data_IF_060659486746
#
_entry.id   IF_060659486746
#
_cell.length_a   1.000
_cell.length_b   1.000
_cell.length_c   1.000
_cell.angle_alpha   90.00
_cell.angle_beta   90.00
_cell.angle_gamma   90.00
#
_symmetry.space_group_name_H-M   'P 1'
#
loop_
_entity.id
_entity.type
_entity.pdbx_description
1 polymer ?
#
# COMPACT_ATOMS: atom_id res chain seq x y z
N UNK A 1 31.03 -2.77 6.27
CA UNK A 1 30.69 -4.22 6.72
C UNK A 1 30.20 -4.77 7.43
N UNK A 2 27.97 -4.33 7.45
CA UNK A 2 27.22 -3.89 8.70
C UNK A 2 26.02 -4.01 7.58
N UNK A 3 25.75 -3.56 6.19
CA UNK A 3 24.29 -3.38 5.67
C UNK A 3 23.82 -4.77 5.66
N UNK A 4 24.59 -5.77 5.29
CA UNK A 4 24.19 -6.83 4.87
C UNK A 4 23.58 -8.00 6.35
N UNK A 5 24.22 -7.65 7.27
CA UNK A 5 24.00 -8.30 8.02
C UNK A 5 22.66 -7.87 8.83
N UNK A 6 22.40 -6.36 9.07
CA UNK A 6 21.26 -5.83 9.67
C UNK A 6 19.88 -6.25 8.79
N UNK A 7 20.28 -6.82 7.38
CA UNK A 7 18.95 -6.37 6.18
C UNK A 7 18.62 -8.41 6.49
N UNK A 8 19.92 -9.31 6.52
CA UNK A 8 18.90 -10.55 7.21
C UNK A 8 18.13 -10.68 8.09
N UNK A 9 18.77 -10.18 9.34
CA UNK A 9 18.19 -10.13 10.31
C UNK A 9 16.76 -9.58 10.75
N UNK A 10 16.74 -8.48 9.90
CA UNK A 10 15.42 -7.78 9.77
C UNK A 10 14.41 -8.63 8.59
N UNK A 11 14.92 -9.25 7.68
CA UNK A 11 14.39 -10.22 7.03
C UNK A 11 14.05 -11.27 7.52
N UNK A 12 14.82 -11.92 8.68
CA UNK A 12 14.56 -13.13 9.22
C UNK A 12 13.18 -12.96 10.26
N UNK A 13 13.33 -11.70 10.94
CA UNK A 13 12.05 -10.73 12.17
C UNK A 13 10.96 -11.09 11.40
N UNK A 14 11.11 -10.44 10.04
CA UNK A 14 9.76 -10.46 9.26
C UNK A 14 8.85 -11.43 8.81
N UNK A 15 9.93 -12.46 8.48
CA UNK A 15 9.51 -14.14 7.68
C UNK A 15 9.20 -14.79 9.26
N UNK A 16 8.94 -14.23 10.03
CA UNK A 16 8.64 -14.75 11.58
C UNK A 16 7.33 -14.40 11.66
N UNK A 17 7.12 -12.67 11.73
CA UNK A 17 5.98 -12.67 11.98
C UNK A 17 4.75 -12.75 10.88
N UNK A 18 5.12 -13.58 9.42
CA UNK A 18 4.45 -13.73 8.62
C UNK A 18 2.67 -15.19 8.84
N UNK A 19 2.21 -14.81 9.75
CA UNK A 19 0.80 -15.77 9.78
C UNK A 19 0.93 -16.74 8.11
N UNK A 20 0.83 -18.09 8.55
CA UNK A 20 1.00 -18.89 7.63
C UNK A 20 -0.61 -19.21 7.28
N UNK A 21 -0.45 -18.57 5.89
CA UNK A 21 -1.85 -17.84 5.25
C UNK A 21 -1.61 -19.25 4.14
N UNK A 22 -2.55 -19.97 3.85
CA UNK A 22 -2.59 -21.27 3.10
C UNK A 22 -2.20 -20.66 1.42
N UNK A 23 -1.04 -21.17 1.08
CA UNK A 23 -0.71 -21.02 -0.24
C UNK A 23 -2.15 -21.28 -1.18
N UNK A 24 -2.61 -21.51 -0.93
CA UNK A 24 -4.00 -22.19 -1.90
C UNK A 24 -5.44 -21.15 -1.80
N UNK A 25 -4.80 -20.67 -0.72
CA UNK A 25 -5.96 -19.42 -1.11
C UNK A 25 -5.34 -17.78 -1.25
N UNK A 26 -4.38 -17.98 -1.85
CA UNK A 26 -2.94 -16.98 -2.45
C UNK A 26 -3.30 -17.13 -4.48
N UNK A 27 -3.59 -18.40 -4.82
CA UNK A 27 -3.35 -18.57 -6.34
C UNK A 27 -4.61 -18.83 -6.80
N UNK A 28 -5.86 -19.08 -6.18
CA UNK A 28 -6.98 -19.74 -7.03
C UNK A 28 -7.63 -19.24 -7.63
N UNK A 29 -7.14 -17.80 -8.81
CA UNK A 29 -7.39 -17.17 -10.03
C UNK A 29 -7.02 -17.18 -11.29
N UNK A 30 -7.62 -17.05 -12.17
CA UNK A 30 -6.71 -17.05 -13.23
C UNK A 30 -5.80 -15.22 -12.68
N UNK A 31 -4.52 -15.58 -13.40
CA UNK A 31 -3.69 -14.60 -12.37
C UNK A 31 -3.42 -13.28 -13.55
N UNK A 32 -3.62 -12.29 -13.29
CA UNK A 32 -3.38 -11.00 -14.07
C UNK A 32 -1.95 -10.27 -14.28
N UNK A 33 -0.98 -11.71 -13.29
CA UNK A 33 0.43 -10.64 -13.69
C UNK A 33 0.88 -11.48 -11.89
N UNK A 34 2.35 -10.94 -11.89
CA UNK A 34 3.01 -10.69 -10.41
C UNK A 34 2.92 -9.88 -9.70
N UNK A 35 3.31 -9.84 -8.36
CA UNK A 35 3.36 -8.48 -7.76
C UNK A 35 4.35 -7.63 -8.50
N UNK A 36 5.27 -7.64 -9.30
CA UNK A 36 5.87 -6.36 -9.96
C UNK A 36 5.24 -5.66 -10.70
N UNK A 37 4.73 -6.69 -11.52
CA UNK A 37 3.53 -5.78 -12.70
C UNK A 37 2.56 -5.43 -12.24
N UNK A 38 2.20 -5.69 -10.84
CA UNK A 38 0.94 -5.13 -10.00
C UNK A 38 1.59 -3.51 -9.53
N UNK A 39 2.75 -3.48 -9.29
CA UNK A 39 3.32 -2.38 -8.66
C UNK A 39 3.68 -0.88 -9.96
N UNK A 40 3.96 -1.93 -11.33
CA UNK A 40 4.22 -0.91 -12.14
C UNK A 40 2.78 -0.49 -13.20
N UNK A 41 1.68 -1.53 -12.91
CA UNK A 41 0.26 -0.87 -13.17
C UNK A 41 -0.07 0.18 -11.84
N UNK A 42 0.11 -0.05 -10.34
CA UNK A 42 0.05 0.85 -9.85
C UNK A 42 0.29 2.63 -9.94
N UNK A 43 1.74 2.16 -9.99
CA UNK A 43 2.51 3.51 -10.46
C UNK A 43 2.60 4.34 -11.41
N UNK A 44 2.07 3.29 -12.69
CA UNK A 44 1.18 4.14 -13.70
C UNK A 44 0.03 4.91 -13.42
N UNK A 45 -1.24 4.32 -12.86
CA UNK A 45 -2.39 4.94 -12.50
C UNK A 45 -1.87 6.15 -11.44
N UNK A 46 -1.12 6.30 -10.28
CA UNK A 46 -0.71 6.98 -9.69
C UNK A 46 -0.39 8.08 -9.92
N UNK A 47 0.88 8.11 -11.38
CA UNK A 47 1.52 9.09 -11.40
C UNK A 47 1.09 9.99 -12.49
N UNK A 48 -0.05 9.08 -12.96
CA UNK A 48 -0.57 9.63 -14.65
C UNK A 48 0.37 9.33 -15.44
N UNK A 49 1.76 8.57 -15.44
CA UNK A 49 2.05 8.58 -16.62
C UNK A 49 2.18 6.73 -17.20
N UNK A 50 2.67 6.73 -18.28
CA UNK A 50 3.51 5.48 -18.77
C UNK A 50 3.84 4.57 -17.82
N UNK A 51 3.42 2.82 -17.71
CA UNK A 51 4.79 2.38 -17.43
C UNK A 51 5.65 2.52 -17.73
N UNK A 52 6.75 2.18 -16.69
CA UNK A 52 8.14 2.57 -17.22
C UNK A 52 8.51 3.80 -17.35
N UNK A 53 7.48 4.61 -17.46
CA UNK A 53 8.04 5.90 -17.36
C UNK A 53 8.98 6.67 -16.05
N UNK A 54 10.67 6.82 -16.46
CA UNK A 54 11.74 7.26 -15.13
C UNK A 54 10.44 8.60 -14.42
N UNK A 55 9.72 9.29 -14.95
CA UNK A 55 9.43 10.23 -14.56
C UNK A 55 8.43 10.18 -13.86
N UNK A 56 7.74 9.30 -13.37
CA UNK A 56 6.34 8.54 -12.10
C UNK A 56 7.44 8.95 -10.99
N UNK A 57 8.79 8.67 -10.47
CA UNK A 57 9.24 8.87 -9.51
C UNK A 57 9.29 10.65 -8.96
N UNK A 58 9.19 11.27 -9.97
CA UNK A 58 9.33 12.69 -9.57
C UNK A 58 7.90 13.79 -9.90
N UNK A 59 7.01 13.20 -9.98
CA UNK A 59 5.50 13.50 -9.73
C UNK A 59 5.23 14.22 -8.86
N UNK A 60 4.54 15.62 -8.65
CA UNK A 60 3.58 16.05 -7.77
C UNK A 60 2.44 16.13 -7.59
N UNK A 61 1.13 16.17 -7.06
CA UNK A 61 -0.15 16.58 -7.19
C UNK A 61 -0.64 17.71 -6.30
N UNK A 62 -1.87 18.25 -6.51
CA UNK A 62 -2.11 19.58 -6.77
C UNK A 62 -1.95 19.21 -4.60
N UNK A 63 -2.54 18.20 -4.31
CA UNK A 63 -2.68 18.45 -2.76
C UNK A 63 -1.06 17.55 -1.96
N UNK A 64 0.14 17.81 -2.97
CA UNK A 64 1.41 17.41 -2.34
C UNK A 64 1.98 15.98 -2.28
N UNK A 65 0.86 15.34 -2.64
CA UNK A 65 1.73 13.72 -2.92
C UNK A 65 2.46 13.44 -3.59
N UNK A 66 3.10 12.84 -3.50
CA UNK A 66 5.03 12.69 -3.87
C UNK A 66 5.16 11.29 -5.00
N UNK A 67 5.91 11.09 -6.46
CA UNK A 67 6.39 9.90 -6.45
C UNK A 67 5.54 8.86 -7.46
N UNK A 68 6.14 7.72 -7.33
CA UNK A 68 5.45 6.99 -8.36
C UNK A 68 4.36 6.42 -7.85
N UNK A 69 4.27 6.30 -6.57
CA UNK A 69 2.75 5.78 -5.73
C UNK A 69 1.97 6.53 -4.64
N UNK A 70 2.46 8.43 -5.14
CA UNK A 70 1.83 8.93 -4.79
C UNK A 70 1.58 9.49 -2.94
N UNK A 71 3.12 9.13 -2.09
CA UNK A 71 3.34 8.72 -1.32
C UNK A 71 3.12 10.46 -0.04
N UNK A 72 2.34 10.52 1.14
CA UNK A 72 1.63 11.83 1.81
C UNK A 72 2.64 11.45 2.61
N UNK A 73 2.73 12.62 3.41
CA UNK A 73 3.30 12.62 4.97
C UNK A 73 3.00 11.90 6.07
N UNK A 74 1.90 11.18 6.04
CA UNK A 74 1.17 10.59 7.11
C UNK A 74 1.70 9.00 6.85
N UNK A 75 2.00 8.21 5.61
CA UNK A 75 2.29 6.99 5.61
C UNK A 75 4.05 7.03 5.62
N UNK A 76 4.79 8.76 4.85
CA UNK A 76 5.99 8.38 5.36
C UNK A 76 6.96 8.80 6.81
N UNK A 77 5.45 9.43 7.80
CA UNK A 77 5.61 9.49 9.05
C UNK A 77 5.94 8.34 9.63
N UNK A 78 5.01 7.83 9.38
CA UNK A 78 4.83 5.98 9.97
C UNK A 78 6.00 4.86 9.81
N UNK A 79 6.54 5.36 8.09
CA UNK A 79 7.84 4.57 7.85
C UNK A 79 8.84 5.36 8.07
N UNK A 80 8.90 6.26 9.20
CA UNK A 80 10.31 6.82 9.48
C UNK A 80 11.20 7.69 9.10
N UNK A 81 10.69 8.39 7.27
CA UNK A 81 11.17 9.32 6.79
C UNK A 81 11.08 10.45 6.62
N UNK A 82 9.88 10.63 7.61
CA UNK A 82 9.77 12.09 7.74
C UNK A 82 9.26 12.29 9.45
N UNK A 83 9.27 13.60 9.87
CA UNK A 83 8.45 14.32 10.82
C UNK A 83 8.33 15.30 11.16
N UNK A 84 6.95 15.21 11.60
CA UNK A 84 5.79 16.95 11.55
C UNK A 84 5.21 16.35 13.17
N UNK A 85 4.33 17.17 13.23
CA UNK A 85 3.14 17.53 14.08
C UNK A 85 1.65 18.03 13.28
N UNK A 86 2.00 18.02 12.21
CA UNK A 86 1.05 18.90 11.65
C UNK A 86 1.18 18.59 10.07
N UNK A 87 -0.04 17.67 9.51
CA UNK A 87 0.41 16.80 8.24
C UNK A 87 -0.90 16.53 8.03
N UNK A 88 -1.05 16.44 6.29
CA UNK A 88 -2.12 16.18 6.09
C UNK A 88 -3.41 15.25 6.44
N UNK A 89 -4.60 16.19 6.90
CA UNK A 89 -5.57 14.97 7.58
C UNK A 89 -5.34 15.38 9.23
N UNK A 90 -4.40 16.04 9.99
CA UNK A 90 -3.81 16.36 11.17
C UNK A 90 -3.48 17.80 10.98
N UNK A 91 -4.41 18.92 11.07
CA UNK A 91 -3.82 20.23 11.25
C UNK A 91 -3.42 21.04 9.41
N UNK A 92 -2.95 20.15 8.63
CA UNK A 92 -3.25 20.68 7.51
C UNK A 92 -3.82 19.91 6.18
N UNK A 93 -4.70 20.91 4.99
CA UNK A 93 -4.77 20.47 3.87
C UNK A 93 -4.35 19.89 3.10
N UNK A 94 -3.02 19.66 3.04
CA UNK A 94 -1.81 19.30 2.18
C UNK A 94 -0.74 18.70 2.61
N UNK A 95 -0.24 18.07 1.90
CA UNK A 95 1.65 17.55 2.38
C UNK A 95 2.49 18.52 1.92
N UNK A 96 2.91 19.61 2.73
CA UNK A 96 3.77 20.81 2.31
C UNK A 96 5.37 20.49 2.29
N UNK A 97 5.73 19.47 2.74
CA UNK A 97 6.76 18.82 3.12
C UNK A 97 8.03 19.99 3.53
N UNK A 98 7.29 20.77 4.70
CA UNK A 98 8.09 21.71 5.37
C UNK A 98 8.95 21.35 6.55
N UNK A 99 9.17 20.65 7.05
CA UNK A 99 9.52 20.11 8.29
C UNK A 99 10.66 19.06 8.06
N UNK A 100 11.22 17.86 8.82
CA UNK A 100 12.29 17.22 9.00
C UNK A 100 12.08 15.67 8.49
N UNK A 101 12.93 15.71 7.08
CA UNK A 101 13.19 14.40 7.05
C UNK A 101 14.19 13.56 8.19
N UNK A 102 14.64 12.38 7.84
CA UNK A 102 15.32 11.95 8.95
C UNK A 102 16.58 11.61 8.77
N UNK A 103 17.09 11.10 7.55
CA UNK A 103 17.66 10.34 6.68
C UNK A 103 17.57 8.79 7.00
N UNK A 104 16.53 8.52 7.02
CA UNK A 104 16.37 7.04 6.18
C UNK A 104 16.87 6.71 5.12
N UNK A 105 17.77 6.44 4.52
CA UNK A 105 18.11 5.44 3.68
C UNK A 105 18.68 6.35 2.90
N UNK A 106 19.55 7.53 3.43
CA UNK A 106 20.20 8.50 2.96
C UNK A 106 19.18 9.61 2.09
N UNK A 107 17.59 9.18 2.80
CA UNK A 107 16.67 10.34 2.65
C UNK A 107 17.09 11.53 3.80
N UNK A 108 17.46 12.80 3.11
CA UNK A 108 17.31 14.10 4.32
C UNK A 108 16.55 15.38 3.23
N UNK A 109 16.23 14.80 2.17
CA UNK A 109 15.03 15.87 1.76
C UNK A 109 14.04 15.36 0.72
N UNK A 110 13.20 16.11 0.40
CA UNK A 110 11.75 16.28 -0.66
C UNK A 110 12.61 15.57 -1.91
N UNK A 111 13.34 16.53 -2.56
CA UNK A 111 14.03 16.31 -3.34
C UNK A 111 15.21 15.33 -3.90
N UNK A 112 15.41 14.36 -2.52
CA UNK A 112 16.68 13.25 -2.58
C UNK A 112 15.30 12.17 -2.75
N UNK A 113 14.47 12.37 -2.16
CA UNK A 113 13.49 11.04 -2.00
C UNK A 113 12.87 10.88 -3.74
N UNK A 114 12.40 12.18 -4.65
CA UNK A 114 11.97 12.35 -5.47
C UNK A 114 12.97 11.72 -6.94
N UNK A 115 14.08 11.51 -6.33
CA UNK A 115 15.51 11.29 -7.19
C UNK A 115 15.76 9.75 -6.69
N UNK A 116 15.14 9.41 -5.90
CA UNK A 116 15.85 7.78 -5.54
C UNK A 116 14.27 6.91 -6.25
N UNK A 117 14.11 6.68 -6.92
CA UNK A 117 13.72 5.46 -7.60
C UNK A 117 13.20 4.28 -6.93
N UNK A 118 14.56 3.47 -6.18
CA UNK A 118 15.12 2.25 -5.27
C UNK A 118 14.86 2.54 -3.98
N UNK A 119 14.60 3.92 -3.30
CA UNK A 119 13.88 4.24 -2.30
C UNK A 119 12.25 4.15 -2.12
N UNK A 120 11.86 4.28 -3.48
CA UNK A 120 10.63 4.78 -3.33
C UNK A 120 9.85 3.13 -3.78
N UNK A 121 10.31 2.47 -4.33
CA UNK A 121 10.35 0.74 -4.60
C UNK A 121 10.23 0.40 -3.16
N UNK A 122 11.42 0.43 -2.02
CA UNK A 122 11.47 -0.12 -0.91
C UNK A 122 10.19 0.40 -0.25
N UNK A 123 10.22 2.18 -0.07
CA UNK A 123 9.05 3.00 0.31
C UNK A 123 7.87 2.56 0.10
N UNK A 124 7.28 1.99 -0.92
CA UNK A 124 6.24 0.90 -1.28
C UNK A 124 5.71 -0.28 -0.67
N UNK A 125 6.75 -1.20 -0.76
CA UNK A 125 7.06 -2.67 -0.32
C UNK A 125 6.51 -2.28 2.19
N UNK A 126 7.48 -1.29 2.16
CA UNK A 126 7.46 -0.93 4.23
C UNK A 126 5.98 -0.37 3.91
N UNK A 127 5.06 0.14 3.35
CA UNK A 127 3.63 1.18 3.56
C UNK A 127 3.01 -0.40 3.22
N UNK A 128 3.08 -0.92 2.11
CA UNK A 128 1.89 -2.37 1.62
C UNK A 128 2.22 -3.15 3.29
N UNK A 129 3.45 -3.62 3.36
CA UNK A 129 3.76 -4.37 4.78
C UNK A 129 2.93 -3.94 6.20
N UNK A 130 3.11 -2.66 5.88
CA UNK A 130 2.30 -2.08 7.59
C UNK A 130 1.17 -1.88 7.08
N UNK A 131 0.15 -1.57 6.12
CA UNK A 131 -0.91 -2.18 5.83
C UNK A 131 -1.36 -3.09 5.86
N UNK A 132 -0.87 -4.50 5.76
CA UNK A 132 -1.13 -5.71 5.91
C UNK A 132 -1.00 -5.91 7.50
N UNK A 133 -0.14 -5.76 8.02
CA UNK A 133 -0.36 -5.80 9.78
C UNK A 133 -1.09 -5.18 10.70
N UNK A 134 -1.14 -4.02 9.89
CA UNK A 134 -2.67 -3.06 10.86
C UNK A 134 -3.89 -3.48 10.41
N UNK A 135 -4.26 -3.98 9.30
CA UNK A 135 -6.17 -4.73 8.67
C UNK A 135 -5.72 -6.00 9.46
N UNK A 136 -4.52 -6.82 9.82
CA UNK A 136 -4.58 -7.99 10.00
C UNK A 136 -5.04 -8.10 11.82
N UNK A 137 -4.26 -6.62 12.51
CA UNK A 137 -4.30 -6.25 13.81
C UNK A 137 -5.81 -6.25 14.29
N UNK A 138 -6.51 -5.57 12.89
CA UNK A 138 -7.96 -5.08 13.58
C UNK A 138 -8.64 -6.23 13.09
N UNK A 139 -8.63 -6.68 12.29
CA UNK A 139 -9.43 -8.09 12.02
C UNK A 139 -9.01 -9.17 12.82
N UNK A 140 -7.92 -9.26 13.56
CA UNK A 140 -8.41 -9.99 15.00
C UNK A 140 -8.48 -9.61 16.33
N UNK A 141 -9.02 -8.49 16.05
CA UNK A 141 -9.70 -7.58 17.70
C UNK A 141 -11.28 -7.65 17.16
N UNK A 142 -11.75 -8.80 16.02
CA UNK A 142 -12.99 -9.18 15.74
C UNK A 142 -13.33 -10.58 15.57
N UNK A 143 -12.39 -11.46 16.07
CA UNK A 143 -11.70 -12.68 16.05
C UNK A 143 -11.89 -13.14 14.14
N UNK A 144 -11.67 -12.50 13.33
CA UNK A 144 -11.72 -12.59 12.44
C UNK A 144 -9.73 -12.35 11.76
N UNK A 145 -9.46 -12.80 10.31
CA UNK A 145 -7.99 -12.67 10.00
C UNK A 145 -8.16 -12.64 8.60
N UNK A 146 -7.48 -12.24 7.78
CA UNK A 146 -7.49 -11.97 6.37
C UNK A 146 -8.17 -13.14 5.22
N UNK A 147 -7.81 -14.66 5.99
CA UNK A 147 -7.87 -15.92 5.36
C UNK A 147 -9.33 -16.03 5.53
N UNK A 148 -10.28 -15.21 6.25
CA UNK A 148 -11.25 -15.43 6.48
C UNK A 148 -12.00 -14.94 5.32
N UNK A 149 -11.41 -14.08 4.43
CA UNK A 149 -12.05 -13.15 3.34
C UNK A 149 -11.44 -13.49 1.59
N UNK A 150 -10.15 -14.11 1.99
CA UNK A 150 -9.58 -14.23 0.65
C UNK A 150 -10.03 -15.44 -0.17
N UNK A 151 -10.12 -15.23 -1.85
CA UNK A 151 -10.84 -15.91 -2.26
C UNK A 151 -12.57 -16.01 -2.35
N UNK A 152 -12.96 -15.10 -1.42
CA UNK A 152 -14.61 -15.14 -1.31
C UNK A 152 -14.69 -13.91 -2.73
N UNK A 153 -15.30 -14.08 -2.88
CA UNK A 153 -17.16 -13.33 -3.80
C UNK A 153 -17.86 -12.64 -3.19
N UNK A 154 -17.77 -11.55 -3.14
CA UNK A 154 -18.33 -10.32 -2.40
C UNK A 154 -19.18 -9.41 -3.04
N UNK A 155 -20.35 -9.37 -2.95
CA UNK A 155 -21.32 -8.26 -3.31
C UNK A 155 -21.12 -6.92 -2.65
N UNK A 156 -20.94 -5.72 -3.06
CA UNK A 156 -20.40 -4.16 -2.68
C UNK A 156 -21.55 -3.38 -3.22
N UNK A 157 -22.29 -2.30 -2.57
CA UNK A 157 -22.83 -1.31 -2.95
C UNK A 157 -21.98 0.07 -3.02
N UNK A 158 -21.88 0.62 -4.50
CA UNK A 158 -20.76 1.44 -4.38
C UNK A 158 -21.93 2.49 -5.16
N UNK A 159 -22.36 4.05 -4.38
CA UNK A 159 -23.69 4.65 -4.35
C UNK A 159 -24.57 4.26 -5.12
N UNK A 160 -25.17 3.10 -5.03
CA UNK A 160 -26.43 2.45 -6.06
C UNK A 160 -26.11 1.54 -7.04
N UNK A 161 -24.57 1.36 -7.12
CA UNK A 161 -24.30 0.46 -8.17
C UNK A 161 -23.61 -0.54 -7.64
N UNK A 162 -24.24 -1.87 -7.93
CA UNK A 162 -23.63 -3.09 -6.95
C UNK A 162 -22.43 -3.98 -8.09
N UNK A 163 -21.33 -4.20 -7.21
CA UNK A 163 -20.43 -4.75 -7.78
C UNK A 163 -19.92 -5.87 -7.30
N UNK A 164 -19.81 -7.23 -8.15
CA UNK A 164 -19.39 -8.26 -7.28
C UNK A 164 -17.90 -8.40 -7.31
N UNK A 165 -16.99 -8.57 -6.31
CA UNK A 165 -15.74 -8.81 -6.97
C UNK A 165 -15.34 -9.86 -5.45
N UNK A 166 -13.72 -10.36 -6.18
CA UNK A 166 -13.01 -11.42 -5.40
C UNK A 166 -12.48 -10.89 -4.72
N UNK A 167 -12.05 -11.64 -3.12
CA UNK A 167 -10.97 -10.87 -2.61
C UNK A 167 -9.91 -11.25 -2.91
N UNK A 168 -8.89 -10.82 -2.92
CA UNK A 168 -7.73 -11.19 -2.93
C UNK A 168 -6.61 -10.03 -2.25
N UNK A 169 -5.49 -10.89 -2.06
CA UNK A 169 -4.49 -10.23 -1.17
C UNK A 169 -3.93 -9.18 -2.06
N UNK A 170 -3.63 -8.48 -3.14
CA UNK A 170 -3.44 -7.93 -3.93
C UNK A 170 -4.30 -7.01 -3.91
N UNK A 171 -5.43 -6.72 -4.21
CA UNK A 171 -6.46 -6.13 -3.83
C UNK A 171 -6.74 -5.48 -2.60
N UNK A 172 -7.02 -6.12 -1.74
CA UNK A 172 -6.96 -5.80 -0.19
C UNK A 172 -5.54 -4.60 -0.11
N UNK A 173 -4.47 -5.37 -0.44
CA UNK A 173 -2.84 -3.92 -0.38
C UNK A 173 -3.44 -2.45 -1.13
N UNK A 174 -3.75 -2.66 -2.53
CA UNK A 174 -3.85 -1.33 -3.10
C UNK A 174 -5.16 -0.75 -2.67
N UNK A 175 -6.56 -1.51 -2.15
CA UNK A 175 -7.46 -0.80 -1.82
C UNK A 175 -7.05 0.03 -0.54
N UNK A 176 -5.88 -0.72 0.26
CA UNK A 176 -5.33 0.01 1.65
C UNK A 176 -4.30 0.68 1.38
N UNK A 177 -3.46 0.86 -0.11
CA UNK A 177 -2.97 2.12 -0.11
C UNK A 177 -3.76 2.78 -0.20
N UNK A 178 -4.79 3.03 -0.85
CA UNK A 178 -5.56 4.02 -1.12
C UNK A 178 -6.55 4.94 0.09
N UNK A 179 -6.72 3.92 0.69
CA UNK A 179 -7.89 4.34 1.75
C UNK A 179 -7.40 4.18 3.21
N UNK A 180 -6.41 3.90 2.99
CA UNK A 180 -5.39 3.47 4.29
C UNK A 180 -6.28 2.09 5.03
N UNK A 181 -4.99 0.77 6.07
CA UNK A 181 -5.85 -0.15 6.57
C UNK A 181 -6.81 -0.35 7.27
N UNK A 182 -7.35 0.92 8.03
CA UNK A 182 -8.08 1.09 8.78
C UNK A 182 -9.68 0.95 7.77
N UNK A 183 -9.77 2.05 6.61
CA UNK A 183 -10.85 1.71 5.76
C UNK A 183 -10.65 0.81 5.34
N UNK A 184 -10.30 -0.34 4.60
CA UNK A 184 -9.83 -1.51 4.30
C UNK A 184 -10.25 -2.26 4.95
N UNK A 185 -10.35 -2.59 6.42
CA UNK A 185 -10.24 -3.85 7.61
C UNK A 185 -12.12 -3.15 7.45
N UNK A 186 -12.25 -1.85 7.66
CA UNK A 186 -13.74 -1.49 7.46
C UNK A 186 -14.93 -1.83 6.43
N UNK A 187 -14.28 -1.90 5.33
CA UNK A 187 -14.93 -2.65 4.10
C UNK A 187 -14.97 -3.79 4.27
N UNK A 188 -14.08 -4.63 4.83
CA UNK A 188 -13.64 -6.48 5.01
C UNK A 188 -14.95 -6.76 6.05
N UNK A 189 -15.39 -6.15 7.19
CA UNK A 189 -15.89 -6.16 8.47
C UNK A 189 -16.99 -5.69 8.48
N UNK A 190 -17.53 -4.70 7.20
CA UNK A 190 -19.22 -3.76 7.22
C UNK A 190 -19.53 -3.55 5.81
N UNK A 191 -18.84 -4.11 5.32
CA UNK A 191 -19.23 -4.02 3.89
C UNK A 191 -19.25 -2.23 3.36
N UNK A 192 -19.06 -1.37 3.81
CA UNK A 192 -18.84 0.26 3.51
C UNK A 192 -18.24 0.25 2.70
N UNK A 193 -18.47 1.08 1.07
CA UNK A 193 -17.58 1.57 0.27
C UNK A 193 -17.47 2.95 0.68
N UNK A 194 -15.72 3.43 0.24
CA UNK A 194 -15.49 4.83 0.82
C UNK A 194 -14.69 5.05 -0.58
N UNK A 195 -14.27 6.82 -0.15
CA UNK A 195 -14.01 7.53 -1.64
C UNK A 195 -12.93 8.21 -0.89
N UNK A 196 -11.79 8.21 -2.00
CA UNK A 196 -10.59 9.38 -2.17
C UNK A 196 -10.87 10.81 -2.16
N UNK A 197 -10.12 11.59 -1.93
CA UNK A 197 -10.51 12.94 -2.27
C UNK A 197 -10.68 13.76 -3.51
N UNK A 198 -10.11 12.12 -4.66
CA UNK A 198 -10.56 12.84 -5.66
C UNK A 198 -11.59 11.94 -6.66
N UNK A 199 -12.56 11.54 -5.57
CA UNK A 199 -13.49 10.74 -6.01
C UNK A 199 -13.46 9.12 -6.24
N UNK A 200 -12.17 8.48 -5.96
CA UNK A 200 -12.01 7.37 -6.48
C UNK A 200 -12.66 6.11 -5.44
N UNK A 201 -13.18 5.62 -6.06
CA UNK A 201 -14.26 4.41 -4.74
C UNK A 201 -12.85 3.61 -4.43
N UNK A 202 -12.61 3.11 -3.33
CA UNK A 202 -11.71 1.69 -2.71
C UNK A 202 -12.39 0.25 -3.31
N UNK A 203 -13.58 0.25 -4.40
CA UNK A 203 -13.94 -0.79 -4.84
C UNK A 203 -13.14 -0.87 -5.92
N UNK A 204 -12.90 0.51 -6.70
CA UNK A 204 -12.26 0.27 -8.10
C UNK A 204 -10.73 -0.07 -7.62
N UNK A 205 -9.92 0.04 -6.66
CA UNK A 205 -8.65 -0.60 -6.02
C UNK A 205 -8.73 -2.03 -5.95
N UNK A 206 -9.31 -3.04 -5.18
CA UNK A 206 -10.31 -3.84 -5.06
C UNK A 206 -10.24 -5.29 -5.88
N UNK A 207 -11.05 -4.29 -7.03
CA UNK A 207 -11.50 -4.58 -8.13
C UNK A 207 -10.24 -4.92 -9.46
N UNK A 208 -9.71 -3.60 -9.76
CA UNK A 208 -8.99 -3.50 -10.58
C UNK A 208 -7.54 -4.64 -10.71
N UNK A 209 -7.00 -3.95 -8.92
CA UNK A 209 -5.78 -4.94 -8.70
C UNK A 209 -5.91 -6.24 -8.01
N UNK A 210 -7.35 -6.88 -8.23
CA UNK A 210 -7.71 -8.17 -7.82
C UNK A 210 -6.83 -9.20 -8.42
N UNK A 211 -6.24 -10.34 -8.13
CA UNK A 211 -5.99 -11.68 -8.78
C UNK A 211 -4.45 -11.47 -9.39
N UNK A 212 -3.52 -10.32 -9.14
CA UNK A 212 -2.44 -10.33 -9.17
C UNK A 212 -1.40 -11.24 -8.23
N UNK A 213 -0.66 -12.68 -8.50
CA UNK A 213 -0.24 -13.47 -7.74
C UNK A 213 0.80 -12.90 -6.72
N UNK A 214 0.78 -12.79 -5.69
CA UNK A 214 1.47 -12.20 -4.65
C UNK A 214 1.24 -12.98 -3.24
N UNK A 215 2.72 -12.92 -2.33
CA UNK A 215 2.39 -13.21 -0.87
C UNK A 215 3.04 -12.78 -0.18
N UNK A 216 3.04 -12.34 0.96
CA UNK A 216 3.79 -11.22 2.15
C UNK A 216 5.37 -11.28 1.85
N UNK A 217 5.62 -12.59 1.66
CA UNK A 217 7.11 -12.58 1.23
C UNK A 217 7.69 -11.95 -0.18
N UNK A 218 7.11 -11.92 -0.47
CA UNK A 218 6.93 -10.50 -2.16
C UNK A 218 7.24 -9.08 -1.83
N UNK A 219 6.86 -8.63 -0.58
CA UNK A 219 6.85 -7.44 0.01
C UNK A 219 8.52 -7.47 1.13
N UNK A 220 8.82 -8.36 1.26
CA UNK A 220 10.02 -8.38 1.78
C UNK A 220 11.33 -7.84 1.01
N UNK A 221 12.38 -7.01 2.03
CA UNK A 221 12.78 -6.01 0.31
C UNK A 221 14.45 -6.93 0.43
N UNK A 222 14.93 -7.45 -0.30
CA UNK A 222 16.04 -8.55 -1.06
C UNK A 222 17.20 -7.16 -0.93
#
# INVERSE_FOLDING_TARGET
MNQDSNQFIEKSKFLQEIPKISPELLRNHQSKGNFLEMLEVLGAFQSGLPIGDSKQYQVENILGFIGKYQFGEPILIELGYYKTNIYYGHGSDKNYWQDKWTGKHDIDSKEKFLQSPKVQEIAIREALTLNWKLIDKTLKKQGKSLENYLGQKKTFDDCGELKTITITLSGILAAAHLRGPYGMANLLLKNPSSHDEFSISILRYLDEYSGYDMTIEDLAIS
#
